data_IF_854860434217
#
_entry.id   IF_854860434217
#
_cell.length_a   1.000
_cell.length_b   1.000
_cell.length_c   1.000
_cell.angle_alpha   90.00
_cell.angle_beta   90.00
_cell.angle_gamma   90.00
#
_symmetry.space_group_name_H-M   'P 1'
#
loop_
_entity.id
_entity.type
_entity.pdbx_description
1 polymer ?
#
# COMPACT_ATOMS: atom_id res chain seq x y z
N UNK A 1 24.71 0.63 0.26
CA UNK A 1 23.86 1.24 0.23
C UNK A 1 22.59 1.66 0.83
N UNK A 2 21.71 2.80 1.43
CA UNK A 2 20.70 2.72 2.18
C UNK A 2 20.14 2.75 1.20
N UNK A 3 18.77 2.29 1.02
CA UNK A 3 17.46 2.25 0.02
C UNK A 3 16.75 3.19 0.37
N UNK A 4 16.62 4.11 -0.72
CA UNK A 4 15.25 5.48 -0.51
C UNK A 4 14.02 4.44 -0.81
N UNK A 5 13.23 5.47 0.00
CA UNK A 5 11.50 5.44 -0.44
C UNK A 5 10.98 4.73 -1.73
N UNK A 6 11.46 5.17 -2.42
CA UNK A 6 11.67 5.28 -3.75
C UNK A 6 12.19 4.07 -4.39
N UNK A 7 12.92 3.30 -4.07
CA UNK A 7 13.28 2.30 -4.34
C UNK A 7 12.75 0.94 -3.80
N UNK A 8 12.68 1.46 -2.42
CA UNK A 8 12.25 0.24 -2.02
C UNK A 8 10.24 -0.16 -2.42
N UNK A 9 9.35 1.31 -2.60
CA UNK A 9 8.69 1.24 -3.23
C UNK A 9 8.78 0.47 -4.33
N UNK A 10 9.21 0.87 -4.95
CA UNK A 10 9.93 0.24 -6.74
C UNK A 10 9.98 -1.26 -6.82
N UNK A 11 10.31 -1.82 -5.52
CA UNK A 11 11.22 -3.41 -5.47
C UNK A 11 9.79 -4.06 -4.93
N UNK A 12 8.55 -3.11 -4.34
CA UNK A 12 7.90 -4.07 -4.09
C UNK A 12 6.37 -4.16 -4.63
N UNK A 13 6.52 -3.18 -5.56
CA UNK A 13 5.27 -2.71 -7.02
C UNK A 13 6.04 -3.93 -7.87
N UNK A 14 7.49 -4.06 -8.14
CA UNK A 14 7.61 -5.45 -9.28
C UNK A 14 6.97 -7.26 -8.69
N UNK A 15 7.48 -6.48 -7.40
CA UNK A 15 7.42 -8.03 -6.54
C UNK A 15 5.78 -8.56 -6.93
N UNK A 16 4.35 -7.27 -6.09
CA UNK A 16 3.38 -7.39 -6.47
C UNK A 16 3.10 -7.91 -8.40
N UNK A 17 3.48 -7.20 -9.03
CA UNK A 17 3.54 -7.10 -10.27
C UNK A 17 3.72 -9.08 -10.84
N UNK A 18 4.61 -9.08 -10.44
CA UNK A 18 5.05 -10.80 -11.00
C UNK A 18 4.44 -11.59 -10.15
N UNK A 19 4.44 -11.52 -8.67
CA UNK A 19 3.33 -12.82 -7.98
C UNK A 19 1.70 -12.70 -9.18
N UNK A 20 1.54 -11.40 -9.01
CA UNK A 20 0.01 -11.47 -9.82
C UNK A 20 0.01 -12.00 -11.11
N UNK A 21 1.19 -11.90 -11.71
CA UNK A 21 1.38 -12.71 -13.41
C UNK A 21 1.31 -14.43 -12.93
N UNK A 22 2.22 -14.59 -12.15
CA UNK A 22 2.14 -15.91 -11.66
C UNK A 22 0.48 -16.43 -11.02
N UNK A 23 -0.61 -16.05 -11.37
CA UNK A 23 -1.61 -15.80 -10.01
C UNK A 23 -1.94 -15.95 -8.50
N UNK A 24 -1.00 -15.56 -8.12
CA UNK A 24 -0.25 -15.54 -6.79
C UNK A 24 -0.92 -14.06 -6.36
N UNK A 25 -2.54 -13.78 -5.96
CA UNK A 25 -2.91 -13.26 -5.87
C UNK A 25 -2.83 -12.25 -4.67
N UNK A 26 -2.82 -13.46 -3.55
CA UNK A 26 -2.68 -13.00 -1.76
C UNK A 26 -1.20 -12.41 -1.69
N UNK A 27 -0.15 -12.70 -2.19
CA UNK A 27 1.38 -12.39 -2.32
C UNK A 27 1.32 -11.06 -2.84
N UNK A 28 1.09 -11.08 -4.22
CA UNK A 28 0.64 -9.92 -4.50
C UNK A 28 0.06 -8.70 -4.40
N UNK A 29 -0.97 -9.16 -3.00
CA UNK A 29 -1.47 -7.89 -2.87
C UNK A 29 -0.86 -7.65 -1.36
N UNK A 30 0.17 -8.66 -0.51
CA UNK A 30 0.79 -8.22 0.84
C UNK A 30 1.91 -7.37 0.33
N UNK A 31 2.76 -7.61 -0.97
CA UNK A 31 3.59 -6.55 -1.52
C UNK A 31 2.96 -5.02 -1.28
N UNK A 32 1.90 -4.82 -2.22
CA UNK A 32 0.94 -3.70 -1.82
C UNK A 32 0.70 -3.18 -1.12
N UNK A 33 0.40 -4.03 0.22
CA UNK A 33 0.29 -3.20 1.55
C UNK A 33 1.94 -2.92 2.04
N UNK A 34 2.60 -3.30 1.83
CA UNK A 34 4.11 -2.86 1.80
C UNK A 34 4.75 -1.91 1.11
N UNK A 35 4.43 -1.40 -0.05
CA UNK A 35 4.45 -0.37 -0.86
C UNK A 35 3.32 0.30 -0.51
N UNK A 36 2.16 -0.11 -0.09
CA UNK A 36 1.17 1.50 0.71
C UNK A 36 1.84 1.95 1.92
N UNK A 37 2.13 1.65 2.85
CA UNK A 37 3.11 1.50 3.57
C UNK A 37 4.25 2.55 3.73
N UNK A 38 5.21 2.39 2.80
CA UNK A 38 6.59 2.72 2.15
C UNK A 38 5.91 4.11 1.23
N UNK A 39 4.85 4.21 0.86
CA UNK A 39 4.21 5.29 -0.27
C UNK A 39 2.88 6.44 1.02
N UNK A 40 2.73 5.50 1.95
CA UNK A 40 1.99 6.73 2.96
C UNK A 40 2.30 8.67 3.19
N UNK A 41 3.52 8.70 3.39
CA UNK A 41 3.60 10.04 2.92
C UNK A 41 3.08 10.75 1.77
N UNK A 42 3.45 10.10 0.84
CA UNK A 42 3.58 10.50 -0.41
C UNK A 42 1.98 10.31 -1.52
N UNK A 43 1.44 11.26 -1.33
CA UNK A 43 -0.57 11.02 -2.04
C UNK A 43 -0.40 10.16 -2.85
N UNK A 44 0.18 10.75 -4.39
CA UNK A 44 0.61 10.32 -5.32
C UNK A 44 1.03 8.22 -5.39
N UNK A 45 2.14 8.08 -4.26
CA UNK A 45 2.71 6.35 -4.16
C UNK A 45 1.35 5.85 -3.34
N UNK A 46 0.65 6.57 -2.41
CA UNK A 46 -0.27 5.77 -2.03
C UNK A 46 -1.43 5.78 -2.30
N UNK A 47 -1.78 6.64 -3.56
CA UNK A 47 -3.29 6.83 -4.38
C UNK A 47 -2.98 5.13 -5.39
N UNK A 48 -1.93 5.35 -5.82
CA UNK A 48 -1.10 4.39 -6.66
C UNK A 48 -0.98 3.17 -6.00
N UNK A 49 -0.99 2.46 -4.67
CA UNK A 49 -0.98 1.17 -4.05
C UNK A 49 -2.45 1.26 -3.86
N UNK A 50 -3.52 1.92 -3.76
CA UNK A 50 -4.95 1.41 -3.65
C UNK A 50 -5.23 1.40 -4.59
N UNK A 51 -4.76 1.61 -6.20
CA UNK A 51 -5.27 1.28 -7.03
C UNK A 51 -5.18 -0.10 -7.54
N UNK A 52 -3.80 -0.14 -6.98
CA UNK A 52 -3.17 -1.68 -7.12
C UNK A 52 -4.02 -2.75 -6.43
N UNK A 53 -4.30 -2.50 -5.18
CA UNK A 53 -5.02 -3.23 -4.17
C UNK A 53 -6.80 -3.18 -5.29
N UNK A 54 -6.64 -2.75 -6.05
CA UNK A 54 -8.36 -2.49 -6.34
C UNK A 54 -8.14 -3.52 -7.35
N UNK A 55 -6.86 -4.02 -8.23
CA UNK A 55 -6.96 -4.40 -9.70
C UNK A 55 -6.73 -5.76 -8.98
N UNK A 56 -6.47 -6.14 -7.97
CA UNK A 56 -6.58 -7.55 -7.37
C UNK A 56 -7.81 -7.57 -6.35
N UNK A 57 -7.96 -7.08 -6.12
CA UNK A 57 -9.50 -7.48 -5.33
C UNK A 57 -10.06 -7.52 -6.79
N UNK A 58 -10.42 -6.96 -7.61
CA UNK A 58 -11.11 -7.28 -9.19
C UNK A 58 -11.27 -8.24 -9.42
N UNK A 59 -10.04 -9.07 -9.51
CA UNK A 59 -9.46 -10.30 -9.99
C UNK A 59 -9.78 -11.56 -9.03
N UNK A 60 -9.80 -11.46 -7.83
CA UNK A 60 -10.81 -11.97 -6.85
C UNK A 60 -11.47 -11.79 -6.48
N UNK A 61 -12.47 -11.32 -7.30
CA UNK A 61 -13.76 -10.65 -7.20
C UNK A 61 -14.30 -10.21 -5.71
N UNK A 62 -13.52 -9.52 -4.76
CA UNK A 62 -13.87 -8.86 -3.48
C UNK A 62 -14.52 -7.70 -3.45
N UNK A 63 -15.94 -8.04 -3.21
CA UNK A 63 -17.03 -6.62 -3.61
C UNK A 63 -16.39 -5.74 -2.08
N UNK A 64 -16.13 -5.95 -1.06
CA UNK A 64 -15.94 -5.60 0.26
C UNK A 64 -14.68 -4.45 -0.36
N UNK A 65 -13.67 -5.49 -0.87
CA UNK A 65 -11.95 -4.76 -0.81
C UNK A 65 -12.45 -4.06 -1.84
N UNK A 66 -13.21 -3.77 -3.19
CA UNK A 66 -13.24 -3.16 -4.45
C UNK A 66 -14.02 -1.73 -3.99
N UNK A 67 -15.39 -1.78 -3.05
CA UNK A 67 -15.84 -0.57 -2.18
C UNK A 67 -15.27 0.25 -1.52
N UNK A 68 -13.67 -0.45 -0.26
CA UNK A 68 -12.71 0.03 0.13
C UNK A 68 -11.92 0.74 -0.42
N UNK A 69 -11.61 -0.19 -1.79
CA UNK A 69 -10.44 1.02 -2.18
C UNK A 69 -10.87 2.24 -3.09
N UNK A 70 -12.29 1.85 -3.46
CA UNK A 70 -13.13 2.96 -4.22
C UNK A 70 -12.93 4.33 -3.43
N UNK A 71 -13.35 3.80 -2.13
CA UNK A 71 -13.52 5.14 -1.15
C UNK A 71 -12.37 5.81 -0.59
N UNK A 72 -11.17 4.96 -0.59
CA UNK A 72 -10.30 5.68 -0.06
C UNK A 72 -9.38 6.10 -0.78
N UNK A 73 -9.68 5.57 -2.54
CA UNK A 73 -8.86 6.58 -3.71
C UNK A 73 -9.78 8.12 -3.58
N UNK A 74 -10.95 7.72 -3.46
CA UNK A 74 -11.73 9.09 -3.71
C UNK A 74 -11.35 10.00 -2.19
N UNK A 75 -11.36 9.53 -1.40
CA UNK A 75 -10.60 10.72 0.20
C UNK A 75 -9.66 10.66 -0.28
N UNK A 76 -8.41 9.98 -0.76
CA UNK A 76 -7.28 10.33 -0.34
C UNK A 76 -6.80 11.78 -1.76
N UNK A 77 -7.72 11.38 -2.84
CA UNK A 77 -7.36 12.42 -3.82
C UNK A 77 -8.35 13.83 -3.52
N UNK A 78 -9.33 13.39 -2.55
CA UNK A 78 -10.35 14.85 -2.37
C UNK A 78 -9.42 15.80 -0.83
N UNK A 79 -9.12 14.78 -0.39
CA UNK A 79 -8.65 15.68 1.13
C UNK A 79 -7.59 15.51 1.43
N UNK A 80 -6.30 15.19 0.36
CA UNK A 80 -5.16 15.49 0.52
C UNK A 80 -4.38 15.49 1.81
N UNK A 81 -4.42 13.90 2.76
CA UNK A 81 -3.89 13.39 3.33
C UNK A 81 -4.27 14.01 4.49
N UNK A 82 -5.25 13.54 5.29
CA UNK A 82 -5.80 13.20 6.76
C UNK A 82 -5.03 12.18 6.90
N UNK A 83 -3.90 12.67 8.09
CA UNK A 83 -2.93 12.19 8.26
C UNK A 83 -2.96 10.74 8.98
N UNK A 84 -3.22 9.57 8.34
CA UNK A 84 -3.70 7.78 8.61
C UNK A 84 -2.41 7.54 9.67
N UNK A 85 -2.54 6.81 10.73
CA UNK A 85 -1.16 6.19 11.02
C UNK A 85 -0.65 5.61 10.22
N UNK A 86 1.21 5.61 10.61
CA UNK A 86 2.09 4.54 10.08
C UNK A 86 1.64 2.82 9.91
N UNK A 87 2.16 2.32 8.72
CA UNK A 87 1.90 1.12 8.96
C UNK A 87 0.44 0.52 9.02
N UNK A 88 -0.58 1.11 8.70
CA UNK A 88 -2.03 0.06 7.88
C UNK A 88 -1.47 -0.17 6.59
N UNK A 89 -2.09 -1.28 6.70
CA UNK A 89 -1.99 -2.16 5.56
C UNK A 89 -3.15 -1.53 4.24
N UNK A 90 -3.54 -0.95 4.61
CA UNK A 90 -3.98 -0.23 3.15
C UNK A 90 -5.59 -0.89 2.74
N UNK A 91 -5.68 -2.33 3.51
CA UNK A 91 -6.78 -3.37 3.26
C UNK A 91 -8.87 -3.12 3.55
N UNK A 92 -9.65 -3.33 2.91
CA UNK A 92 -10.58 -2.87 3.39
C UNK A 92 -11.10 -3.24 4.78
N UNK A 93 -10.15 -4.83 4.97
CA UNK A 93 -10.99 -5.29 6.74
C UNK A 93 -9.97 -4.81 7.99
N UNK A 94 -9.49 -3.61 7.72
CA UNK A 94 -8.55 -2.75 8.59
C UNK A 94 -9.48 -1.46 9.14
N UNK A 95 -9.39 -0.81 9.52
CA UNK A 95 -9.97 0.12 10.11
C UNK A 95 -8.62 1.40 8.65
N UNK A 96 -9.01 2.08 8.36
CA UNK A 96 -8.47 3.84 7.77
C UNK A 96 -7.56 4.07 8.93
N UNK A 97 -7.81 3.92 10.07
CA UNK A 97 -7.30 4.79 11.35
C UNK A 97 -6.60 3.84 12.15
N UNK A 98 -6.47 2.48 11.82
CA UNK A 98 -6.30 1.44 12.80
C UNK A 98 -4.29 1.62 12.27
N UNK A 99 -3.58 2.06 13.74
CA UNK A 99 -2.28 1.76 13.66
C UNK A 99 -2.32 0.89 13.79
N UNK A 100 -0.72 0.07 13.31
CA UNK A 100 -0.27 -1.15 12.71
C UNK A 100 1.42 -0.88 13.03
N UNK A 101 2.07 -2.29 13.33
CA UNK A 101 3.18 -2.57 13.38
C UNK A 101 3.83 -2.56 11.84
N UNK A 102 4.54 -1.50 11.17
CA UNK A 102 5.54 -1.26 10.64
C UNK A 102 6.44 -2.58 10.70
N UNK A 103 6.38 -3.61 9.62
CA UNK A 103 7.78 -4.16 9.31
C UNK A 103 8.96 -3.68 9.75
N UNK A 104 9.97 -4.34 10.36
CA UNK A 104 11.39 -3.75 10.72
C UNK A 104 11.85 -3.54 9.29
N UNK A 105 12.13 -4.22 8.36
CA UNK A 105 12.84 -4.03 7.13
C UNK A 105 12.56 -2.57 6.39
N UNK A 106 10.85 -2.54 6.23
CA UNK A 106 10.00 -0.69 6.06
C UNK A 106 10.75 0.38 7.02
N UNK A 107 10.93 -0.15 8.06
CA UNK A 107 11.10 0.60 9.56
C UNK A 107 12.37 1.09 9.30
N UNK A 108 13.29 0.67 8.84
CA UNK A 108 14.92 1.43 8.63
C UNK A 108 14.83 2.10 7.34
N UNK A 109 13.75 1.63 6.37
CA UNK A 109 14.04 2.51 5.26
C UNK A 109 13.17 4.10 5.43
N UNK A 110 12.52 3.74 6.20
CA UNK A 110 11.30 5.13 6.86
C UNK A 110 11.58 5.88 7.38
N UNK A 111 13.00 5.34 8.52
CA UNK A 111 13.71 5.66 9.77
C UNK A 111 14.49 6.74 8.77
N UNK A 112 15.57 5.99 7.92
CA UNK A 112 16.78 6.79 7.02
C UNK A 112 16.06 7.96 6.26
N UNK A 113 15.04 7.98 5.86
CA UNK A 113 14.47 9.08 5.00
C UNK A 113 13.74 10.00 5.85
N UNK A 114 13.72 9.94 7.02
CA UNK A 114 13.67 10.77 7.83
C UNK A 114 14.63 12.03 8.43
N UNK A 115 15.79 11.44 8.37
CA UNK A 115 17.32 12.05 8.58
C UNK A 115 18.13 12.93 7.58
#
# INVERSE_FOLDING_TARGET
>A
MNQTIAQAFSNEWQAAKIARKAGELDQAFAHLERAHILGQRHTWLHVRSHVGMLGIAWQRREVREIIGQLTRIVAAGAFSCIWIPEGNTGGANVSATQPMVIPDDLRAILDADRR
#
